data_IF_993488373307
#
_entry.id   IF_993488373307
#
_cell.length_a   1.000
_cell.length_b   1.000
_cell.length_c   1.000
_cell.angle_alpha   90.00
_cell.angle_beta   90.00
_cell.angle_gamma   90.00
#
_symmetry.space_group_name_H-M   'P 1'
#
loop_
_entity.id
_entity.type
_entity.pdbx_description
1 polymer ?
#
# COMPACT_ATOMS: atom_id res chain seq x y z
N UNK A 1 -19.39 25.68 -0.73
CA UNK A 1 -19.14 25.26 -1.07
C UNK A 1 -18.36 24.71 -1.09
N UNK A 2 -18.65 24.45 -0.65
CA UNK A 2 -17.95 23.69 -1.00
C UNK A 2 -17.56 23.06 -1.20
N UNK A 3 -17.66 22.52 -1.03
CA UNK A 3 -17.56 21.77 -1.58
C UNK A 3 -16.76 20.70 -1.91
N UNK A 4 -17.76 20.41 -2.53
CA UNK A 4 -17.28 19.31 -3.61
C UNK A 4 -15.58 19.06 -2.94
N UNK A 5 -14.12 19.37 -3.50
CA UNK A 5 -13.54 19.15 -2.98
C UNK A 5 -13.07 18.46 -1.55
N UNK A 6 -14.11 18.96 -0.76
CA UNK A 6 -13.72 18.42 0.13
C UNK A 6 -13.83 16.68 0.52
N UNK A 7 -14.97 16.67 -0.33
CA UNK A 7 -15.00 14.95 -0.19
C UNK A 7 -13.79 14.35 -0.58
N UNK A 8 -13.40 14.68 -1.91
CA UNK A 8 -12.22 14.14 -2.16
C UNK A 8 -10.95 14.01 -1.33
N UNK A 9 -10.53 14.98 -0.58
CA UNK A 9 -9.98 15.17 0.69
C UNK A 9 -10.14 14.57 1.73
N UNK A 10 -11.20 14.29 1.91
CA UNK A 10 -11.53 13.18 3.46
C UNK A 10 -10.82 11.94 2.80
N UNK A 11 -11.28 11.59 1.84
CA UNK A 11 -11.47 9.83 1.08
C UNK A 11 -9.35 9.78 0.72
N UNK A 12 -8.04 9.58 1.08
CA UNK A 12 -7.03 9.47 0.52
C UNK A 12 -7.32 7.83 -0.12
N UNK A 13 -6.73 7.87 -1.68
CA UNK A 13 -6.85 6.87 -2.36
C UNK A 13 -5.96 5.95 -1.71
N UNK A 14 -6.16 4.16 -2.33
CA UNK A 14 -5.87 3.49 -2.08
C UNK A 14 -3.91 3.82 -1.87
N UNK A 15 -3.73 3.73 -2.95
CA UNK A 15 -1.99 4.92 -3.62
C UNK A 15 -1.56 5.26 -1.99
N UNK A 16 -2.06 6.33 -1.79
CA UNK A 16 -1.65 7.54 -1.25
C UNK A 16 -1.57 6.63 0.36
N UNK A 17 -2.73 6.03 0.54
CA UNK A 17 -2.48 5.42 1.99
C UNK A 17 -1.24 4.21 1.79
N UNK A 18 -0.91 3.39 0.48
CA UNK A 18 -0.13 2.20 0.86
C UNK A 18 1.67 3.29 0.57
N UNK A 19 1.67 4.11 0.15
CA UNK A 19 2.73 5.15 -0.23
C UNK A 19 3.17 5.55 1.64
N UNK A 20 2.01 5.64 2.46
CA UNK A 20 2.42 6.37 3.67
C UNK A 20 2.86 5.27 4.54
N UNK A 21 2.31 3.83 4.21
CA UNK A 21 2.38 2.58 4.81
C UNK A 21 4.08 2.39 4.70
N UNK A 22 4.27 2.43 3.17
CA UNK A 22 5.93 2.06 2.82
C UNK A 22 6.89 3.14 2.54
N UNK A 23 6.48 4.54 3.58
CA UNK A 23 7.92 5.22 3.37
C UNK A 23 7.75 4.89 5.10
N UNK A 24 6.73 4.76 5.98
CA UNK A 24 7.24 4.47 7.84
C UNK A 24 7.66 3.31 7.73
N UNK A 25 7.32 2.12 6.76
CA UNK A 25 7.89 1.05 7.18
C UNK A 25 9.91 1.14 6.79
N UNK A 26 9.82 1.58 5.62
CA UNK A 26 11.57 2.21 5.35
C UNK A 26 11.90 2.94 6.02
N UNK A 27 11.45 3.62 7.49
CA UNK A 27 11.87 4.72 7.91
C UNK A 27 11.82 5.99 7.17
N UNK A 28 11.33 6.27 6.48
CA UNK A 28 11.44 7.62 5.42
C UNK A 28 9.94 8.35 4.92
N UNK A 29 9.13 8.24 6.03
CA UNK A 29 7.79 8.79 5.95
C UNK A 29 8.27 10.48 5.06
N UNK A 30 8.85 10.83 5.06
CA UNK A 30 9.18 11.94 3.86
C UNK A 30 9.55 11.56 2.33
N UNK A 31 9.65 10.82 1.96
CA UNK A 31 9.98 9.89 1.04
C UNK A 31 8.88 9.63 0.22
N UNK A 32 7.55 9.39 1.12
CA UNK A 32 6.26 9.01 0.43
C UNK A 32 5.73 9.55 -0.90
N UNK A 33 6.23 10.84 -1.12
CA UNK A 33 5.47 11.55 -2.09
C UNK A 33 6.56 11.33 -3.30
N UNK A 34 8.01 10.80 -2.93
CA UNK A 34 9.04 10.95 -3.90
C UNK A 34 9.13 9.42 -4.46
N UNK A 35 8.22 8.45 -3.98
CA UNK A 35 8.44 6.78 -4.23
C UNK A 35 7.79 6.58 -5.73
N UNK A 36 8.71 5.93 -6.92
CA UNK A 36 7.60 5.73 -7.71
C UNK A 36 6.92 4.48 -7.12
N UNK A 37 5.62 4.51 -8.10
CA UNK A 37 4.79 2.75 -8.09
C UNK A 37 5.10 1.62 -8.40
N UNK A 38 6.20 2.32 -9.43
CA UNK A 38 6.66 0.74 -9.82
C UNK A 38 8.07 0.43 -9.65
N UNK A 39 8.92 1.49 -9.04
CA UNK A 39 10.13 1.00 -8.45
C UNK A 39 9.44 -0.38 -7.37
N UNK A 40 10.52 -1.28 -7.76
CA UNK A 40 10.67 -2.83 -6.98
C UNK A 40 11.05 -2.21 -5.30
N UNK A 41 10.10 -3.08 -4.47
CA UNK A 41 10.18 -2.46 -3.50
C UNK A 41 12.07 -2.92 -2.11
N UNK A 42 12.11 -4.21 -2.99
CA UNK A 42 13.19 -4.77 -2.57
C UNK A 42 14.61 -4.18 -2.60
N UNK A 43 14.54 -3.13 -4.14
CA UNK A 43 14.99 -2.25 -4.39
C UNK A 43 15.39 -1.08 -3.44
N UNK A 44 14.40 -0.96 -3.11
CA UNK A 44 13.83 0.40 -1.67
C UNK A 44 14.53 0.48 -0.74
N UNK A 45 15.20 -0.66 -0.50
CA UNK A 45 15.30 -1.64 1.13
C UNK A 45 14.56 -2.49 1.80
N UNK A 46 13.24 -2.45 0.93
CA UNK A 46 12.42 -3.34 2.00
C UNK A 46 12.82 -5.11 1.91
N UNK A 47 13.32 -5.32 3.11
CA UNK A 47 13.62 -6.90 3.47
C UNK A 47 12.89 -7.50 3.71
N UNK A 48 12.79 -8.95 3.95
CA UNK A 48 11.85 -10.01 4.33
C UNK A 48 11.31 -9.88 5.16
N UNK A 49 11.76 -9.04 6.39
CA UNK A 49 10.95 -8.29 7.25
C UNK A 49 10.19 -7.29 7.52
N UNK A 50 10.47 -6.49 6.92
CA UNK A 50 10.09 -5.28 6.25
C UNK A 50 8.46 -5.70 5.55
N UNK A 51 9.11 -6.99 4.57
CA UNK A 51 7.94 -7.26 3.71
C UNK A 51 6.65 -7.69 4.79
N UNK A 52 7.33 -8.61 5.60
CA UNK A 52 6.11 -9.00 6.20
C UNK A 52 5.67 -8.27 7.26
N UNK A 53 6.03 -6.97 7.31
CA UNK A 53 5.73 -5.56 8.59
C UNK A 53 4.84 -5.13 7.57
N UNK A 54 4.72 -4.79 6.09
CA UNK A 54 3.82 -4.31 5.18
C UNK A 54 2.67 -5.13 4.68
N UNK A 55 2.75 -6.36 4.83
CA UNK A 55 1.66 -7.22 4.91
C UNK A 55 0.70 -7.29 5.87
N UNK A 56 1.11 -6.84 7.00
CA UNK A 56 0.27 -6.82 8.47
C UNK A 56 -0.32 -5.53 8.59
N UNK A 57 0.84 -4.48 8.00
CA UNK A 57 -0.05 -3.13 7.89
C UNK A 57 -0.74 -2.71 6.89
N UNK A 58 -1.36 -3.56 6.23
CA UNK A 58 -1.98 -3.52 4.88
C UNK A 58 -3.13 -3.75 5.01
N UNK A 59 -3.11 -4.98 6.14
CA UNK A 59 -3.98 -6.08 6.42
C UNK A 59 -5.16 -4.95 7.62
N UNK A 60 -4.04 -4.27 8.61
CA UNK A 60 -4.56 -3.57 9.61
C UNK A 60 -5.32 -1.82 9.06
N UNK A 61 -4.65 -1.75 7.73
CA UNK A 61 -5.03 -0.37 7.67
C UNK A 61 -6.66 -0.48 6.71
N UNK A 62 -6.64 -1.09 5.99
CA UNK A 62 -7.61 -1.80 4.84
C UNK A 62 -8.48 -2.68 5.41
N UNK A 63 -9.23 -3.09 6.54
CA UNK A 63 -9.31 -4.06 7.42
C UNK A 63 -9.76 -5.13 6.68
N UNK A 64 -8.62 -5.55 5.78
CA UNK A 64 -8.79 -7.21 5.46
C UNK A 64 -7.75 -8.20 5.50
N UNK A 65 -7.94 -9.49 5.26
CA UNK A 65 -6.90 -10.30 5.22
C UNK A 65 -6.28 -10.66 3.84
N UNK A 66 -5.03 -10.92 3.46
CA UNK A 66 -4.91 -11.23 2.65
C UNK A 66 -4.56 -12.67 2.54
N UNK A 67 -5.28 -13.32 1.39
CA UNK A 67 -5.06 -14.76 1.22
C UNK A 67 -4.03 -15.40 1.22
N UNK A 68 -3.45 -16.21 1.72
CA UNK A 68 -2.57 -16.92 1.98
C UNK A 68 -1.75 -17.10 0.13
N UNK A 69 -2.99 -17.73 -0.83
CA UNK A 69 -2.71 -17.86 -2.29
C UNK A 69 -2.40 -16.55 -2.75
N UNK A 70 -2.04 -15.34 -2.21
CA UNK A 70 -2.11 -14.40 -2.66
C UNK A 70 -0.64 -13.40 -2.03
N UNK A 71 -0.27 -14.09 -1.16
CA UNK A 71 1.30 -13.83 -0.81
C UNK A 71 2.11 -14.30 -1.84
N UNK A 72 2.65 -13.39 -3.04
CA UNK A 72 3.70 -14.55 -3.71
C UNK A 72 4.42 -12.80 -4.18
N UNK A 73 5.77 -13.31 -4.48
CA UNK A 73 6.24 -12.46 -5.01
C UNK A 73 5.99 -11.28 -6.15
N UNK A 74 5.18 -11.76 -6.86
CA UNK A 74 4.58 -11.06 -8.05
C UNK A 74 3.45 -9.43 -7.56
N UNK A 75 2.93 -10.43 -6.50
CA UNK A 75 2.04 -9.35 -5.63
C UNK A 75 2.70 -8.17 -4.62
N UNK A 76 3.73 -8.80 -4.49
CA UNK A 76 4.86 -7.26 -3.55
C UNK A 76 5.32 -6.80 -4.17
N UNK A 77 5.66 -6.68 -5.47
CA UNK A 77 6.96 -6.52 -6.24
C UNK A 77 7.31 -5.15 -6.32
N UNK A 78 5.79 -4.39 -6.42
CA UNK A 78 6.20 -2.59 -6.47
C UNK A 78 4.67 -2.49 -5.72
N UNK A 79 4.88 -0.90 -5.52
CA UNK A 79 3.91 -0.89 -4.52
C UNK A 79 2.61 -0.37 -5.91
N UNK A 80 2.71 -0.36 -7.05
CA UNK A 80 1.21 -0.91 -8.15
C UNK A 80 0.90 -2.22 -7.79
N UNK A 81 1.56 -3.30 -8.00
CA UNK A 81 1.55 -4.37 -7.26
C UNK A 81 0.74 -4.76 -6.27
N UNK A 82 1.27 -3.93 -5.08
CA UNK A 82 0.23 -3.77 -4.10
C UNK A 82 -1.10 -3.40 -4.08
N UNK A 83 -1.12 -2.01 -4.61
CA UNK A 83 -2.26 -1.30 -4.79
C UNK A 83 -3.17 -2.09 -5.52
N UNK A 84 -2.73 -3.15 -6.93
CA UNK A 84 -3.90 -3.58 -7.16
C UNK A 84 -4.31 -4.96 -6.30
N UNK A 85 -3.03 -5.47 -5.92
CA UNK A 85 -4.11 -6.64 -5.17
C UNK A 85 -4.91 -6.40 -3.73
N UNK A 86 -4.84 -5.35 -2.97
CA UNK A 86 -5.66 -4.43 -2.67
C UNK A 86 -7.38 -4.06 -2.61
N UNK A 87 -6.60 -3.45 -3.86
CA UNK A 87 -8.07 -3.16 -4.96
C UNK A 87 -8.84 -4.43 -5.05
N UNK A 88 -8.52 -5.42 -5.22
CA UNK A 88 -9.11 -6.71 -5.69
C UNK A 88 -9.58 -7.06 -4.64
N UNK A 89 -9.29 -7.29 -3.61
CA UNK A 89 -9.76 -7.83 -2.48
C UNK A 89 -10.47 -6.53 -1.51
N UNK A 90 -10.26 -5.70 -1.84
CA UNK A 90 -11.51 -4.47 -1.00
C UNK A 90 -12.86 -4.86 -2.00
N UNK A 91 -12.90 -4.90 -3.50
CA UNK A 91 -13.88 -5.28 -4.24
C UNK A 91 -13.99 -6.28 -3.84
N UNK A 92 -13.64 -7.87 -3.43
CA UNK A 92 -14.29 -9.40 -2.77
C UNK A 92 -14.77 -8.95 -1.81
N UNK A 93 -14.17 -7.88 -0.99
CA UNK A 93 -14.81 -7.96 0.52
C UNK A 93 -16.17 -7.36 0.31
N UNK A 94 -17.07 -6.53 -0.65
CA UNK A 94 -17.88 -5.63 -0.71
C UNK A 94 -18.86 -6.44 -1.06
#
# INVERSE_FOLDING_TARGET
MNDGPVGSTAHPSIRDRLLRLVGHILGKPEAADSLSAEARLSELGMSSIKMVNLMLAVETEFDLTIPQGDITPDNFRSLASVEALVARLLALKS
#
